data_IF_878243858209
#
_entry.id   IF_878243858209
#
_cell.length_a   1.000
_cell.length_b   1.000
_cell.length_c   1.000
_cell.angle_alpha   90.00
_cell.angle_beta   90.00
_cell.angle_gamma   90.00
#
_symmetry.space_group_name_H-M   'P 1'
#
loop_
_entity.id
_entity.type
_entity.pdbx_description
1 polymer ?
#
# COMPACT_ATOMS: atom_id res chain seq x y z
N UNK A 1 9.33 -6.06 15.74
CA UNK A 1 8.59 -5.38 14.56
C UNK A 1 8.10 -3.98 14.64
N UNK A 2 8.36 -2.69 14.31
CA UNK A 2 6.97 -1.43 14.71
C UNK A 2 5.86 -1.23 13.96
N UNK A 3 5.15 -1.63 14.14
CA UNK A 3 3.94 -1.40 13.41
C UNK A 3 2.89 -0.26 14.23
N UNK A 4 2.49 0.68 13.28
CA UNK A 4 1.30 1.74 14.11
C UNK A 4 0.62 1.29 14.55
N UNK A 5 0.13 1.55 15.83
CA UNK A 5 -1.00 0.76 16.51
C UNK A 5 -2.13 1.46 15.84
N UNK A 6 -2.02 2.34 14.83
CA UNK A 6 -3.27 2.90 14.88
C UNK A 6 -3.68 2.16 13.05
N UNK A 7 -2.70 1.87 12.35
CA UNK A 7 -2.89 0.97 10.98
C UNK A 7 -3.32 -0.28 11.94
N UNK A 8 -2.54 -0.98 13.14
CA UNK A 8 -3.09 -2.37 13.17
C UNK A 8 -4.57 -1.98 13.41
N UNK A 9 -5.34 -0.96 14.34
CA UNK A 9 -6.33 -0.70 14.83
C UNK A 9 -7.29 -0.80 13.08
N UNK A 10 -6.53 -0.05 12.17
CA UNK A 10 -7.25 0.10 10.60
C UNK A 10 -7.59 -1.21 10.14
N UNK A 11 -6.45 -2.39 10.13
CA UNK A 11 -7.01 -3.45 9.59
C UNK A 11 -7.22 -4.53 10.37
N UNK A 12 -7.61 -4.29 11.37
CA UNK A 12 -8.37 -4.78 12.44
C UNK A 12 -10.06 -4.61 12.30
N UNK A 13 -10.37 -3.44 11.93
CA UNK A 13 -11.61 -3.16 11.15
C UNK A 13 -12.01 -3.17 10.22
N UNK A 14 -11.43 -3.54 9.29
CA UNK A 14 -11.62 -3.68 7.95
C UNK A 14 -12.72 -5.29 7.58
N UNK A 15 -13.94 -5.05 7.27
CA UNK A 15 -14.87 -5.64 6.79
C UNK A 15 -15.08 -6.27 5.48
N UNK A 16 -14.38 -5.53 4.66
CA UNK A 16 -13.67 -5.95 3.13
C UNK A 16 -12.87 -5.34 3.03
N UNK A 17 -12.53 -6.28 1.65
CA UNK A 17 -10.43 -6.45 1.50
C UNK A 17 -9.53 -6.37 2.33
N UNK A 18 -9.58 -7.19 3.57
CA UNK A 18 -8.94 -7.11 4.12
C UNK A 18 -7.69 -8.53 3.90
N UNK A 19 -8.13 -9.21 3.18
CA UNK A 19 -7.02 -10.87 3.12
C UNK A 19 -6.14 -9.98 1.85
N UNK A 20 -6.82 -9.59 0.94
CA UNK A 20 -6.01 -8.57 -0.19
C UNK A 20 -4.82 -7.23 0.30
N UNK A 21 -5.77 -6.31 1.12
CA UNK A 21 -5.06 -5.51 1.59
C UNK A 21 -3.79 -5.61 2.79
N UNK A 22 -4.39 -7.38 3.60
CA UNK A 22 -3.28 -8.03 4.59
C UNK A 22 -2.17 -8.25 3.33
N UNK A 23 -2.43 -9.34 2.08
CA UNK A 23 -1.29 -8.96 1.53
C UNK A 23 -0.60 -8.23 0.27
N UNK A 24 -1.15 -6.97 0.27
CA UNK A 24 -0.58 -5.91 0.13
C UNK A 24 0.38 -5.17 0.71
N UNK A 25 -0.15 -5.01 2.15
CA UNK A 25 0.61 -4.95 3.44
C UNK A 25 2.18 -5.65 3.76
N UNK A 26 2.14 -7.31 3.39
CA UNK A 26 3.54 -7.88 3.50
C UNK A 26 4.17 -7.15 2.54
N UNK A 27 3.66 -7.46 1.15
CA UNK A 27 4.76 -6.87 -0.32
C UNK A 27 5.50 -5.65 0.02
N UNK A 28 4.56 -4.75 0.85
CA UNK A 28 5.27 -3.62 0.99
C UNK A 28 5.88 -3.61 1.69
N UNK A 29 5.56 -4.33 2.78
CA UNK A 29 6.56 -4.38 4.29
C UNK A 29 8.31 -5.29 3.73
N UNK A 30 7.90 -6.08 2.90
CA UNK A 30 9.61 -6.70 2.79
C UNK A 30 10.35 -5.87 1.78
N UNK A 31 9.86 -4.74 1.13
CA UNK A 31 10.48 -3.54 0.80
C UNK A 31 11.19 -2.52 1.59
N UNK A 32 11.25 -2.61 2.98
CA UNK A 32 12.25 -1.79 4.10
C UNK A 32 11.45 -0.09 3.80
N UNK A 33 9.81 -0.10 3.41
CA UNK A 33 9.15 1.04 3.49
C UNK A 33 8.74 0.87 4.91
N UNK A 34 8.54 2.22 5.86
CA UNK A 34 8.07 2.50 6.94
C UNK A 34 6.47 2.63 6.92
N UNK A 35 5.72 1.85 7.89
CA UNK A 35 4.60 2.24 7.84
C UNK A 35 4.00 3.48 8.50
N UNK A 36 3.02 4.12 8.60
CA UNK A 36 2.41 5.70 8.79
C UNK A 36 1.16 5.50 8.97
N UNK A 37 0.74 6.18 9.85
CA UNK A 37 -0.84 6.34 9.58
C UNK A 37 -1.03 7.78 9.34
N UNK A 38 -1.44 7.98 8.40
CA UNK A 38 -1.78 9.59 7.46
C UNK A 38 -2.96 9.18 6.99
N UNK A 39 -4.14 10.44 7.24
CA UNK A 39 -5.46 10.70 6.61
C UNK A 39 -6.14 9.41 6.83
N UNK A 40 -5.83 8.74 8.25
CA UNK A 40 -6.33 7.61 8.35
C UNK A 40 -6.47 6.15 7.74
N UNK A 41 -5.73 6.21 6.83
CA UNK A 41 -5.17 5.32 5.86
C UNK A 41 -3.87 4.81 6.10
N UNK A 42 -3.01 3.38 5.65
CA UNK A 42 -1.73 3.04 6.16
C UNK A 42 -1.11 3.80 4.98
N UNK A 43 -0.22 4.63 4.85
CA UNK A 43 0.67 5.15 4.25
C UNK A 43 2.14 4.09 4.66
N UNK A 44 2.47 4.28 3.19
CA UNK A 44 4.26 4.18 3.54
C UNK A 44 5.21 4.64 2.94
N UNK A 45 6.46 5.11 3.32
CA UNK A 45 7.41 6.08 3.56
C UNK A 45 9.24 5.50 3.39
N UNK A 46 9.33 6.27 2.61
CA UNK A 46 11.06 6.03 2.74
C UNK A 46 11.83 7.22 3.08
N UNK A 47 12.43 7.64 4.07
CA UNK A 47 13.24 9.08 3.70
C UNK A 47 12.22 9.62 4.45
N UNK A 48 11.52 9.81 5.15
CA UNK A 48 10.16 10.62 5.58
C UNK A 48 9.18 11.12 4.48
N UNK A 49 9.54 10.63 2.85
CA UNK A 49 8.65 10.91 1.82
C UNK A 49 7.78 9.70 1.60
N UNK A 50 6.22 10.07 1.62
CA UNK A 50 5.77 9.72 1.30
C UNK A 50 5.67 8.57 -0.07
N UNK A 51 5.44 7.49 -0.12
CA UNK A 51 5.91 6.25 -1.25
C UNK A 51 4.65 5.85 -2.30
N UNK A 52 3.80 4.96 -1.10
CA UNK A 52 2.61 4.81 -1.53
C UNK A 52 1.51 4.60 -0.23
N UNK A 53 0.16 4.54 -0.39
CA UNK A 53 -1.14 4.16 0.73
C UNK A 53 -1.71 3.24 0.08
N UNK A 54 -2.00 2.38 1.12
CA UNK A 54 -3.12 1.71 0.37
C UNK A 54 -4.81 1.90 0.92
N UNK A 55 -5.59 1.64 1.10
CA UNK A 55 -7.27 2.09 0.57
C UNK A 55 -8.11 0.92 0.47
N UNK A 56 -9.29 0.99 1.70
CA UNK A 56 -10.20 0.20 1.51
C UNK A 56 -11.43 0.95 1.33
N UNK A 57 -12.40 0.38 0.08
CA UNK A 57 -13.32 1.26 -0.80
C UNK A 57 -14.62 0.15 -1.01
N UNK A 58 -15.78 0.82 -1.12
CA UNK A 58 -16.86 -0.02 -1.28
C UNK A 58 -16.97 -1.26 -2.15
N UNK A 59 -15.97 -0.67 -3.47
CA UNK A 59 -16.49 -1.38 -4.74
C UNK A 59 -14.83 -2.12 -5.18
N UNK A 60 -14.17 -1.44 -4.55
CA UNK A 60 -12.24 -2.35 -4.59
C UNK A 60 -11.86 -1.95 -3.57
N UNK A 61 -10.46 -3.07 -3.82
CA UNK A 61 -9.43 -1.84 -2.24
C UNK A 61 -7.63 -1.25 -3.73
N UNK A 62 -7.43 -0.21 -3.31
CA UNK A 62 -5.83 0.44 -3.92
C UNK A 62 -5.10 0.32 -3.27
N UNK A 63 -3.78 0.33 -4.01
CA UNK A 63 -2.36 0.71 -3.62
C UNK A 63 -2.33 1.76 -4.50
N UNK A 64 -2.17 3.06 -3.93
CA UNK A 64 -1.84 4.30 -4.86
C UNK A 64 -0.25 4.88 -3.89
N UNK A 65 0.29 5.03 -5.56
CA UNK A 65 1.99 5.58 -5.29
C UNK A 65 1.57 7.28 -5.23
N UNK A 66 2.62 7.78 -4.01
CA UNK A 66 2.55 9.07 -4.43
C UNK A 66 4.13 9.49 -5.26
N UNK A 67 3.41 10.88 -6.23
CA UNK A 67 3.97 11.06 -7.45
C UNK A 67 5.58 11.57 -6.42
N UNK A 68 6.49 10.61 -6.31
CA UNK A 68 7.73 11.07 -5.95
C UNK A 68 8.68 10.54 -6.63
N UNK A 69 8.71 8.68 -6.96
CA UNK A 69 9.99 7.69 -7.90
C UNK A 69 8.99 7.25 -9.44
N UNK A 70 9.44 8.29 -10.31
CA UNK A 70 9.17 7.82 -11.89
C UNK A 70 7.87 6.96 -12.23
N UNK A 71 6.86 7.82 -11.97
CA UNK A 71 5.66 6.83 -12.64
C UNK A 71 4.47 8.68 -13.19
N UNK A 72 4.40 8.69 -14.42
CA UNK A 72 3.23 9.82 -14.68
C UNK A 72 1.74 9.39 -14.50
N UNK A 73 2.01 8.40 -14.00
CA UNK A 73 0.04 8.12 -14.07
C UNK A 73 -0.13 7.72 -12.07
N UNK A 74 -1.68 8.07 -11.53
CA UNK A 74 -1.93 6.98 -10.45
C UNK A 74 -2.74 6.22 -10.64
N UNK A 75 -1.43 4.92 -10.46
CA UNK A 75 -1.41 3.84 -11.13
C UNK A 75 -2.73 2.81 -9.81
N UNK A 76 -4.23 3.13 -10.37
CA UNK A 76 -4.86 2.38 -9.33
C UNK A 76 -4.90 1.34 -9.56
N UNK A 77 -3.76 0.11 -9.08
CA UNK A 77 -4.24 -1.18 -9.62
C UNK A 77 -5.57 -1.47 -8.73
N UNK A 78 -6.58 -1.38 -9.25
CA UNK A 78 -7.97 -2.10 -8.67
C UNK A 78 -7.43 -3.96 -9.10
N UNK A 79 -7.06 -4.77 -8.03
CA UNK A 79 -6.68 -6.01 -7.58
C UNK A 79 -7.74 -7.05 -7.65
N UNK A 80 -8.70 -7.36 -9.06
CA UNK A 80 -8.58 -8.62 -9.06
C UNK A 80 -7.59 -9.79 -8.38
N UNK A 81 -8.21 -10.81 -7.75
CA UNK A 81 -6.85 -11.50 -6.71
C UNK A 81 -5.30 -12.25 -8.07
N UNK A 82 -6.11 -12.19 -9.42
CA UNK A 82 -5.46 -12.40 -10.49
C UNK A 82 -3.86 -11.79 -10.88
N UNK A 83 -3.79 -10.43 -10.44
CA UNK A 83 -3.11 -9.11 -10.98
C UNK A 83 -2.07 -9.03 -10.10
N UNK A 84 -1.23 -9.71 -9.36
CA UNK A 84 0.00 -9.59 -8.39
C UNK A 84 1.03 -9.34 -9.19
N UNK A 85 1.18 -10.31 -10.26
CA UNK A 85 2.53 -9.48 -10.90
C UNK A 85 2.68 -8.47 -11.02
N UNK A 86 1.80 -7.33 -12.04
CA UNK A 86 2.09 -5.87 -12.09
C UNK A 86 2.17 -5.46 -11.15
N UNK A 87 1.65 -5.72 -9.91
CA UNK A 87 2.41 -4.88 -8.60
C UNK A 87 3.81 -4.89 -8.35
N UNK A 88 4.35 -6.06 -8.40
CA UNK A 88 5.92 -6.38 -8.04
C UNK A 88 6.54 -5.92 -9.40
N UNK A 89 6.04 -5.73 -10.63
CA UNK A 89 7.01 -4.92 -11.48
C UNK A 89 6.72 -3.38 -11.30
N UNK A 90 5.87 -2.92 -10.66
CA UNK A 90 6.01 -1.48 -10.05
C UNK A 90 6.48 -0.90 -8.84
N UNK A 91 6.66 -2.08 -8.15
CA UNK A 91 7.60 -2.10 -6.92
C UNK A 91 9.22 -1.91 -7.65
N UNK A 92 9.41 -2.82 -8.39
CA UNK A 92 11.25 -2.63 -8.96
C UNK A 92 11.27 -1.37 -9.10
N UNK A 93 10.44 -0.84 -9.80
CA UNK A 93 10.65 0.88 -10.31
C UNK A 93 11.08 1.80 -9.50
N UNK A 94 10.42 1.42 -7.90
CA UNK A 94 10.46 2.47 -7.38
C UNK A 94 11.83 2.38 -6.53
N UNK A 95 12.51 1.54 -6.69
CA UNK A 95 13.49 1.49 -6.05
C UNK A 95 15.23 1.64 -6.57
N UNK A 96 14.30 1.81 -8.13
CA UNK A 96 15.78 2.72 -8.95
C UNK A 96 15.92 3.99 -8.65
#
# INVERSE_FOLDING_TARGET
>A
MQTDPLIDIYFRQLRIWNEELTVLRKIVWTNGLTEVCKWKHPCYTWQDKNILMLGSFKQHCSIMFFRGAALSALVVMIVPVDCLSECLSAMDHINQ
#
